data_IF_231828957597
#
_entry.id   IF_231828957597
#
_cell.length_a   1.000
_cell.length_b   1.000
_cell.length_c   1.000
_cell.angle_alpha   90.00
_cell.angle_beta   90.00
_cell.angle_gamma   90.00
#
_symmetry.space_group_name_H-M   'P 1'
#
loop_
_entity.id
_entity.type
_entity.pdbx_description
1 polymer ?
#
# COMPACT_ATOMS: atom_id res chain seq x y z
N UNK A 1 2.37 10.56 30.74
CA UNK A 1 2.22 9.82 29.49
C UNK A 1 1.52 10.44 28.55
N UNK A 2 1.89 10.69 27.01
CA UNK A 2 1.93 11.41 26.62
C UNK A 2 1.75 10.68 24.88
N UNK A 3 0.74 9.94 24.69
CA UNK A 3 0.97 9.46 23.36
C UNK A 3 0.25 10.73 22.62
N UNK A 4 1.27 11.32 21.73
CA UNK A 4 0.10 12.12 20.69
C UNK A 4 -0.03 11.17 19.48
N UNK A 5 -1.64 11.03 19.34
CA UNK A 5 -1.99 10.71 18.39
C UNK A 5 -1.27 11.10 17.35
N UNK A 6 -0.34 10.27 16.45
CA UNK A 6 0.47 11.05 15.17
C UNK A 6 -1.07 11.41 14.02
N UNK A 7 -1.78 12.18 13.60
CA UNK A 7 -3.26 12.32 12.84
C UNK A 7 -1.98 12.20 11.09
N UNK A 8 -1.53 10.69 11.21
CA UNK A 8 -0.99 10.45 9.65
C UNK A 8 -1.51 10.76 8.43
N UNK A 9 -1.57 11.46 7.64
CA UNK A 9 -1.95 11.72 6.46
C UNK A 9 -1.62 10.54 6.05
N UNK A 10 -3.13 10.38 5.40
CA UNK A 10 -3.55 8.38 4.66
C UNK A 10 -4.09 8.97 3.78
N UNK A 11 -3.67 8.02 2.51
CA UNK A 11 -4.18 8.58 1.11
C UNK A 11 -4.71 6.93 0.40
N UNK A 12 -6.20 7.14 0.20
CA UNK A 12 -6.31 6.02 -1.15
C UNK A 12 -6.24 6.11 -2.26
N UNK A 13 -5.68 5.06 -2.92
CA UNK A 13 -5.49 4.88 -4.07
C UNK A 13 -5.89 3.74 -5.21
N UNK A 14 -6.86 3.86 -5.74
CA UNK A 14 -7.48 2.70 -6.65
C UNK A 14 -6.60 2.82 -7.93
N UNK A 15 -6.17 1.66 -7.89
CA UNK A 15 -5.35 1.08 -8.68
C UNK A 15 -5.70 0.26 -10.04
N UNK A 16 -5.94 0.06 -11.31
CA UNK A 16 -5.84 -0.86 -12.21
C UNK A 16 -4.97 -2.31 -11.93
N UNK A 17 -5.89 -2.93 -12.20
CA UNK A 17 -5.60 -4.58 -11.90
C UNK A 17 -4.30 -5.06 -12.84
N UNK A 18 -4.26 -4.38 -13.92
CA UNK A 18 -2.75 -4.94 -14.69
C UNK A 18 -1.57 -3.94 -13.96
N UNK A 19 -1.53 -3.04 -13.62
CA UNK A 19 -0.68 -2.17 -12.97
C UNK A 19 -0.38 -2.48 -11.31
N UNK A 20 -0.99 -3.11 -10.76
CA UNK A 20 -1.03 -3.94 -9.52
C UNK A 20 0.22 -4.85 -9.49
N UNK A 21 0.21 -6.02 -9.92
CA UNK A 21 1.29 -7.20 -10.24
C UNK A 21 2.41 -6.21 -9.88
N UNK A 22 2.68 -4.63 -10.78
CA UNK A 22 4.26 -4.72 -10.86
C UNK A 22 4.42 -3.84 -9.79
N UNK A 23 3.63 -3.30 -9.39
CA UNK A 23 3.66 -2.32 -7.72
C UNK A 23 4.06 -3.26 -6.88
N UNK A 24 3.59 -4.79 -6.67
CA UNK A 24 3.26 -5.45 -5.57
C UNK A 24 4.88 -6.08 -5.89
N UNK A 25 4.79 -6.73 -7.26
CA UNK A 25 6.61 -7.08 -7.47
C UNK A 25 6.24 -8.85 -7.17
N UNK A 26 7.25 -9.64 -7.33
CA UNK A 26 7.31 -11.42 -6.59
C UNK A 26 7.39 -10.91 -5.57
N UNK A 27 6.51 -12.32 -5.19
CA UNK A 27 6.30 -11.69 -3.54
C UNK A 27 6.53 -11.30 -2.53
N UNK A 28 5.62 -9.88 -3.18
CA UNK A 28 6.03 -8.43 -2.57
C UNK A 28 7.36 -7.60 -2.76
N UNK A 29 8.71 -8.63 -3.12
CA UNK A 29 9.42 -7.33 -3.55
C UNK A 29 10.00 -5.78 -3.28
N UNK A 30 9.24 -5.24 -4.31
CA UNK A 30 8.85 -3.65 -5.03
C UNK A 30 8.02 -3.14 -3.74
N UNK A 31 7.08 -3.76 -3.26
CA UNK A 31 6.67 -3.24 -2.12
C UNK A 31 6.95 -3.17 -0.90
N UNK A 32 7.96 -3.77 -0.40
CA UNK A 32 9.32 -4.19 0.88
C UNK A 32 9.75 -2.49 0.43
N UNK A 33 10.30 -2.49 -0.85
CA UNK A 33 11.37 -1.47 -1.03
C UNK A 33 10.59 -0.07 -1.02
N UNK A 34 9.33 -0.37 -1.73
CA UNK A 34 8.80 0.92 -1.33
C UNK A 34 8.57 1.42 0.03
N UNK A 35 7.77 0.89 0.70
CA UNK A 35 7.83 1.32 2.28
C UNK A 35 9.40 1.49 2.99
N UNK A 36 10.63 0.95 2.84
CA UNK A 36 11.78 1.35 3.33
C UNK A 36 11.82 2.48 2.86
N UNK A 37 12.43 2.92 1.36
CA UNK A 37 12.44 4.00 0.93
C UNK A 37 12.25 5.36 1.15
N UNK A 38 10.28 4.81 1.10
CA UNK A 38 9.56 5.99 1.90
C UNK A 38 9.30 6.23 3.17
N UNK A 39 9.50 5.33 4.05
CA UNK A 39 8.80 5.44 5.34
C UNK A 39 7.69 5.56 5.47
N UNK A 40 6.57 4.82 4.42
CA UNK A 40 5.61 5.17 4.73
C UNK A 40 4.86 3.63 4.94
N UNK A 41 3.45 3.54 5.00
CA UNK A 41 3.16 2.27 6.37
C UNK A 41 1.73 1.89 4.66
N UNK A 42 2.53 1.14 3.85
CA UNK A 42 1.56 0.77 2.48
C UNK A 42 0.81 -0.61 2.67
N UNK A 43 -0.91 -0.15 2.90
CA UNK A 43 -1.73 -1.50 2.65
C UNK A 43 -2.04 -1.77 1.90
N UNK A 44 -2.11 -2.95 1.66
CA UNK A 44 -3.23 -3.33 0.46
C UNK A 44 -4.00 -4.27 0.14
N UNK A 45 -5.32 -3.90 0.67
CA UNK A 45 -6.46 -4.57 0.27
C UNK A 45 -6.29 -6.30 -0.67
N UNK A 46 -6.38 -7.41 0.20
CA UNK A 46 -6.06 -8.81 -0.31
C UNK A 46 -7.44 -9.33 -1.09
N UNK A 47 -6.56 -9.48 -2.49
CA UNK A 47 -6.92 -11.03 -3.13
C UNK A 47 -8.14 -11.82 -3.20
N UNK A 48 -9.76 -11.57 -2.98
CA UNK A 48 -10.75 -11.91 -3.37
C UNK A 48 -11.32 -11.09 -4.54
N UNK A 49 -11.43 -9.67 -4.32
CA UNK A 49 -11.99 -8.94 -5.84
C UNK A 49 -11.26 -9.39 -7.04
N UNK A 50 -12.18 -9.38 -7.74
CA UNK A 50 -12.10 -9.66 -9.55
C UNK A 50 -12.53 -7.96 -9.72
N UNK A 51 -11.31 -7.45 -9.98
CA UNK A 51 -11.36 -5.82 -10.16
C UNK A 51 -10.05 -5.11 -9.75
N UNK A 52 -10.65 -3.99 -9.75
CA UNK A 52 -9.29 -2.45 -9.46
C UNK A 52 -8.89 -3.12 -7.56
N UNK A 53 -8.06 -2.26 -7.84
CA UNK A 53 -7.36 -2.70 -5.94
C UNK A 53 -7.31 -1.30 -5.54
N UNK A 54 -7.80 -1.53 -4.29
CA UNK A 54 -7.37 -0.03 -3.48
C UNK A 54 -6.04 -0.27 -2.51
N UNK A 55 -5.17 0.59 -2.54
CA UNK A 55 -3.94 1.01 -1.89
C UNK A 55 -4.29 1.97 -1.07
N UNK A 56 -4.16 1.42 0.27
CA UNK A 56 -3.65 2.74 1.21
C UNK A 56 -2.02 3.52 1.62
N UNK A 57 -1.83 4.44 1.87
CA UNK A 57 -0.30 4.68 2.20
C UNK A 57 -0.20 5.88 2.97
#
# INVERSE_FOLDING_TARGET
DGWQEVIGKQKKITIPHEQYSRIIGRSGSNLNVLREVTGASIDVENKKAIGDKTILI
#
